data_IF_657366563405
#
_entry.id   IF_657366563405
#
_cell.length_a   1.000
_cell.length_b   1.000
_cell.length_c   1.000
_cell.angle_alpha   90.00
_cell.angle_beta   90.00
_cell.angle_gamma   90.00
#
_symmetry.space_group_name_H-M   'P 1'
#
loop_
_entity.id
_entity.type
_entity.pdbx_description
1 polymer ?
#
# COMPACT_ATOMS: atom_id res chain seq x y z
N UNK A 1 -13.27 -14.44 -8.39
CA UNK A 1 -12.70 -13.63 -8.88
C UNK A 1 -12.36 -11.82 -8.07
N UNK A 2 -10.74 -11.82 -7.97
CA UNK A 2 -11.06 -10.22 -6.89
C UNK A 2 -10.43 -9.17 -8.46
N UNK A 3 -11.14 -7.62 -7.80
CA UNK A 3 -10.59 -6.84 -8.96
C UNK A 3 -9.70 -5.62 -8.06
N UNK A 4 -8.66 -5.41 -8.58
CA UNK A 4 -7.71 -4.28 -8.07
C UNK A 4 -7.39 -3.54 -8.99
N UNK A 5 -7.50 -1.82 -8.57
CA UNK A 5 -6.39 -0.79 -9.44
C UNK A 5 -5.27 -0.62 -8.93
N UNK A 6 -4.66 -0.24 -9.73
CA UNK A 6 -3.15 0.05 -9.96
C UNK A 6 -3.32 1.60 -9.61
N UNK A 7 -3.70 1.90 -8.99
CA UNK A 7 -3.59 3.37 -8.59
C UNK A 7 -2.85 4.16 -7.42
N UNK A 8 -2.43 5.29 -7.39
CA UNK A 8 -2.78 6.19 -5.87
C UNK A 8 -3.27 7.64 -6.86
N UNK A 9 -4.05 7.98 -7.73
CA UNK A 9 -4.59 8.92 -7.52
C UNK A 9 -6.30 8.50 -7.18
N UNK A 10 -6.58 9.39 -6.19
CA UNK A 10 -8.25 9.36 -5.85
C UNK A 10 -9.43 9.96 -6.27
N UNK A 11 -9.45 10.27 -7.58
CA UNK A 11 -10.54 10.02 -8.00
C UNK A 11 -10.85 9.28 -8.88
N UNK A 12 -9.79 8.36 -9.34
CA UNK A 12 -9.81 7.00 -10.12
C UNK A 12 -10.20 5.87 -9.01
N UNK A 13 -9.59 6.20 -7.75
CA UNK A 13 -9.92 5.13 -7.03
C UNK A 13 -11.43 5.17 -6.61
N UNK A 14 -12.17 6.39 -6.48
CA UNK A 14 -13.69 6.73 -6.12
C UNK A 14 -14.53 6.37 -7.34
N UNK A 15 -14.05 6.56 -8.64
CA UNK A 15 -14.48 6.19 -10.03
C UNK A 15 -14.83 4.68 -9.68
N UNK A 16 -13.60 3.81 -9.61
CA UNK A 16 -13.69 2.54 -9.50
C UNK A 16 -14.57 1.48 -8.14
N UNK A 17 -14.72 2.45 -7.31
CA UNK A 17 -14.89 1.91 -5.94
C UNK A 17 -17.06 2.52 -6.55
N UNK A 18 -17.02 3.36 -7.06
CA UNK A 18 -18.50 4.02 -7.48
C UNK A 18 -19.22 2.53 -8.56
N UNK A 19 -18.33 2.14 -9.50
CA UNK A 19 -18.32 1.05 -10.16
C UNK A 19 -19.10 -0.07 -9.19
N UNK A 20 -18.88 -0.41 -8.06
CA UNK A 20 -18.83 -1.23 -7.06
C UNK A 20 -18.14 -2.44 -7.25
N UNK A 21 -17.39 -2.72 -8.48
CA UNK A 21 -16.46 -4.02 -8.54
C UNK A 21 -15.04 -4.38 -7.36
N UNK A 22 -14.60 -3.13 -6.92
CA UNK A 22 -12.90 -3.08 -6.37
C UNK A 22 -13.14 -3.98 -4.94
N UNK A 23 -11.87 -4.67 -4.98
CA UNK A 23 -12.01 -5.57 -3.85
C UNK A 23 -10.63 -4.87 -3.25
N UNK A 24 -10.09 -3.61 -3.49
CA UNK A 24 -8.90 -3.16 -3.40
C UNK A 24 -8.02 -2.60 -4.54
N UNK A 25 -6.66 -2.20 -3.62
CA UNK A 25 -5.98 -1.08 -4.31
C UNK A 25 -4.41 -1.50 -4.28
N UNK A 26 -4.08 -1.25 -5.64
CA UNK A 26 -2.41 -1.32 -5.24
C UNK A 26 -1.57 -0.13 -5.38
N UNK A 27 -0.61 0.18 -4.33
CA UNK A 27 0.11 0.85 -4.53
C UNK A 27 1.61 0.75 -5.11
N UNK A 28 2.81 1.47 -5.41
CA UNK A 28 3.94 1.56 -5.12
C UNK A 28 4.85 3.19 -5.14
N UNK A 29 6.05 3.29 -4.61
CA UNK A 29 6.68 4.07 -4.74
C UNK A 29 6.47 5.18 -5.69
N UNK A 30 6.42 4.67 -6.61
CA UNK A 30 6.32 5.86 -8.05
C UNK A 30 4.97 5.71 -8.69
N UNK A 31 3.47 5.38 -8.37
CA UNK A 31 2.46 5.81 -8.35
C UNK A 31 2.48 6.68 -7.14
N UNK A 32 2.91 6.90 -6.16
CA UNK A 32 2.48 7.70 -4.86
C UNK A 32 3.40 9.21 -5.89
N UNK A 33 4.14 8.95 -5.94
CA UNK A 33 5.20 10.38 -6.41
C UNK A 33 4.48 10.75 -7.89
N UNK A 34 4.14 10.24 -8.73
CA UNK A 34 3.49 11.13 -9.49
C UNK A 34 2.06 11.74 -9.32
N UNK A 35 1.14 11.25 -8.37
CA UNK A 35 0.67 12.23 -7.37
C UNK A 35 1.24 13.16 -6.76
N UNK A 36 2.38 13.58 -6.70
CA UNK A 36 3.52 14.08 -5.91
C UNK A 36 3.29 13.91 -4.34
N UNK A 37 2.96 12.88 -3.50
CA UNK A 37 2.47 12.83 -2.15
C UNK A 37 4.23 11.94 -1.67
N UNK A 38 4.78 12.94 -0.73
CA UNK A 38 5.94 12.17 -0.44
C UNK A 38 6.37 12.89 0.75
N UNK A 39 7.23 11.85 1.68
CA UNK A 39 7.59 12.68 2.92
C UNK A 39 6.07 11.70 4.10
N UNK A 40 6.25 11.16 5.56
CA UNK A 40 6.45 9.81 5.92
C UNK A 40 4.25 10.88 6.39
N UNK A 41 4.04 11.59 6.83
CA UNK A 41 3.00 12.07 6.74
C UNK A 41 1.58 12.26 5.92
N UNK A 42 2.14 12.61 4.86
CA UNK A 42 1.50 13.07 3.56
C UNK A 42 1.64 10.85 3.00
N UNK A 43 2.17 10.10 3.19
CA UNK A 43 2.06 8.91 3.06
C UNK A 43 1.41 7.93 3.29
N UNK A 44 1.27 8.66 4.81
CA UNK A 44 0.74 8.03 5.92
C UNK A 44 -0.84 8.59 5.68
N UNK A 45 -1.43 9.70 5.58
CA UNK A 45 -2.46 10.57 5.14
C UNK A 45 -3.70 9.84 4.01
N UNK A 46 -2.44 10.17 2.88
CA UNK A 46 -2.84 9.27 1.74
C UNK A 46 -3.65 8.07 2.21
N UNK A 47 -2.82 6.66 2.59
CA UNK A 47 -3.36 5.72 3.11
C UNK A 47 -4.38 5.34 4.00
N UNK A 48 -4.64 6.25 4.41
CA UNK A 48 -5.67 6.74 5.25
C UNK A 48 -7.23 7.03 4.31
N UNK A 49 -6.63 7.78 3.98
CA UNK A 49 -7.71 8.22 2.48
C UNK A 49 -8.47 7.33 1.81
N UNK A 50 -7.10 6.43 1.27
CA UNK A 50 -7.89 5.28 0.59
C UNK A 50 -8.71 4.12 0.87
N UNK A 51 -8.05 3.65 2.38
CA UNK A 51 -8.88 3.00 3.37
C UNK A 51 -10.46 3.62 3.28
N UNK A 52 -10.36 4.46 3.84
CA UNK A 52 -11.98 5.22 3.49
C UNK A 52 -12.53 5.09 2.55
N UNK A 53 -12.12 5.10 1.18
CA UNK A 53 -12.79 4.83 -0.13
C UNK A 53 -12.97 3.37 0.06
N UNK A 54 -12.28 2.87 0.15
CA UNK A 54 -12.55 1.11 -0.27
C UNK A 54 -12.07 0.59 1.19
N UNK A 55 -13.29 -0.65 1.36
CA UNK A 55 -12.99 -1.44 1.99
C UNK A 55 -12.47 -2.59 2.66
N UNK A 56 -11.60 -2.88 1.21
CA UNK A 56 -10.48 -3.93 0.31
C UNK A 56 -9.06 -3.54 1.31
N UNK A 57 -8.43 -4.39 0.48
CA UNK A 57 -7.00 -4.94 0.51
C UNK A 57 -6.02 -3.65 0.24
N UNK A 58 -5.38 -2.73 0.52
CA UNK A 58 -4.74 -1.91 0.14
C UNK A 58 -3.11 -2.30 0.02
N UNK A 59 -2.67 -2.98 -0.78
CA UNK A 59 -1.31 -2.68 -1.02
C UNK A 59 -0.40 -1.87 -1.02
N UNK A 60 0.62 -1.31 0.09
CA UNK A 60 1.26 -0.54 0.62
C UNK A 60 2.88 -1.08 0.65
N UNK A 61 3.92 -0.70 -0.21
CA UNK A 61 5.13 -1.03 -0.56
C UNK A 61 5.97 -0.36 0.21
N UNK A 62 7.15 -0.97 1.14
CA UNK A 62 8.14 -0.52 1.46
C UNK A 62 9.40 -0.13 0.40
N UNK A 63 10.22 0.90 1.23
CA UNK A 63 11.16 1.07 -0.24
C UNK A 63 12.54 0.68 0.28
N UNK A 64 13.01 0.20 1.50
CA UNK A 64 14.21 -0.59 1.86
C UNK A 64 13.96 -1.72 1.34
N UNK A 65 15.70 -2.28 1.41
CA UNK A 65 15.90 -3.13 0.44
C UNK A 65 16.87 -4.22 1.75
N UNK A 66 16.96 -3.86 3.16
CA UNK A 66 17.69 -4.62 3.82
C UNK A 66 16.57 -5.23 5.33
N UNK A 67 16.78 -6.35 5.32
CA UNK A 67 15.72 -7.49 6.19
C UNK A 67 15.28 -6.35 7.68
N UNK A 68 16.32 -5.68 8.03
CA UNK A 68 15.83 -4.92 9.37
C UNK A 68 14.94 -4.17 9.02
N UNK A 69 15.25 -3.01 7.99
CA UNK A 69 14.30 -1.95 7.93
C UNK A 69 12.88 -2.17 6.67
N UNK A 70 12.94 -3.37 6.08
CA UNK A 70 12.07 -3.40 5.66
C UNK A 70 10.99 -3.98 6.91
N UNK A 71 11.29 -4.89 7.91
CA UNK A 71 10.76 -5.14 9.23
C UNK A 71 10.09 -3.73 9.82
N UNK A 72 10.78 -3.06 9.98
CA UNK A 72 10.68 -1.46 10.52
C UNK A 72 9.81 -1.01 9.65
N UNK A 73 9.59 -0.41 8.47
CA UNK A 73 8.90 0.07 7.24
C UNK A 73 7.65 -0.41 7.67
N UNK A 74 7.76 -1.57 7.68
CA UNK A 74 6.14 -2.89 7.37
C UNK A 74 5.46 -2.45 8.56
N UNK A 75 6.06 -2.50 9.35
CA UNK A 75 4.93 -2.16 10.81
C UNK A 75 4.43 -0.62 10.99
N UNK A 76 5.73 0.35 10.17
CA UNK A 76 4.93 1.28 10.60
C UNK A 76 3.54 1.73 9.54
N UNK A 77 3.89 0.84 8.41
CA UNK A 77 2.77 0.54 7.71
C UNK A 77 1.31 0.51 8.06
N UNK A 78 1.82 -1.04 8.23
CA UNK A 78 0.40 -1.89 8.78
C UNK A 78 -0.31 -1.32 10.01
N UNK A 79 0.38 -0.41 10.62
CA UNK A 79 -0.06 0.42 11.70
C UNK A 79 -0.93 1.68 11.70
N UNK A 80 -1.09 1.90 10.36
CA UNK A 80 -1.78 2.81 9.25
C UNK A 80 -3.03 2.51 9.52
N UNK A 81 -3.85 1.09 9.00
CA UNK A 81 -5.42 0.84 9.09
C UNK A 81 -5.25 -0.96 8.59
N UNK A 82 -6.02 -1.64 9.53
CA UNK A 82 -6.09 -3.15 9.35
C UNK A 82 -6.34 -3.12 7.67
N UNK A 83 -6.90 -2.50 6.77
CA UNK A 83 -6.56 -2.93 5.48
C UNK A 83 -5.25 -3.21 4.91
N UNK A 84 -4.48 -2.21 5.40
CA UNK A 84 -3.12 -2.36 4.89
C UNK A 84 -2.44 -3.64 4.93
N UNK A 85 -2.05 -4.11 3.74
CA UNK A 85 -1.47 -5.21 3.07
C UNK A 85 0.24 -4.83 2.52
N UNK A 86 1.36 -5.21 3.54
CA UNK A 86 2.65 -5.25 2.89
C UNK A 86 3.01 -5.58 2.02
N UNK A 87 3.43 -4.68 1.05
CA UNK A 87 4.21 -5.00 -0.65
C UNK A 87 5.50 -5.35 -0.11
N UNK A 88 6.31 -6.73 -0.18
CA UNK A 88 7.86 -6.57 -0.21
C UNK A 88 8.50 -7.04 -1.91
N UNK A 89 9.11 -6.25 -2.18
CA UNK A 89 10.12 -6.72 -3.06
C UNK A 89 10.69 -8.38 -2.93
N UNK A 90 10.43 -9.05 -4.31
CA UNK A 90 10.80 -9.81 -4.78
C UNK A 90 12.36 -10.39 -4.90
N UNK A 91 13.19 -9.92 -3.34
CA UNK A 91 14.24 -10.40 -3.32
C UNK A 91 15.20 -11.22 -1.87
N UNK A 92 16.07 -11.63 -1.80
CA UNK A 92 16.49 -12.53 -0.56
C UNK A 92 16.36 -12.16 0.81
N UNK A 93 16.39 -10.63 0.96
CA UNK A 93 15.93 -10.05 2.07
C UNK A 93 14.40 -9.71 2.37
N UNK A 94 13.49 -9.38 0.88
CA UNK A 94 12.77 -9.73 1.17
C UNK A 94 11.71 -11.33 1.47
N UNK A 95 12.47 -12.12 0.98
CA UNK A 95 11.58 -13.68 1.06
C UNK A 95 11.83 -13.31 2.63
N UNK A 96 12.99 -13.24 3.09
CA UNK A 96 13.35 -13.31 4.83
C UNK A 96 12.10 -12.63 5.85
N UNK A 97 11.88 -11.26 5.00
CA UNK A 97 11.15 -10.26 5.37
C UNK A 97 9.16 -11.16 5.29
N UNK A 98 9.11 -11.48 4.29
CA UNK A 98 8.03 -12.21 4.01
C UNK A 98 7.78 -13.13 5.32
N UNK A 99 8.73 -13.77 5.94
CA UNK A 99 8.48 -14.91 6.77
C UNK A 99 7.64 -14.10 8.43
N UNK A 100 8.39 -13.06 8.15
CA UNK A 100 8.28 -12.21 9.91
C UNK A 100 6.73 -12.00 9.36
N UNK A 101 6.00 -11.27 8.51
CA UNK A 101 5.10 -10.85 8.24
C UNK A 101 3.42 -12.06 8.21
N UNK A 102 3.95 -13.47 7.78
CA UNK A 102 3.69 -14.46 7.95
C UNK A 102 3.20 -14.95 9.23
#
# INVERSE_FOLDING_TARGET
>A
MKFFIDTANLEQIREAQDLGILDGVTTNPSLMAKEGISGAEAIKQHYKTICEIVDGDISAEVLSTTYEEMIKEGEELAAIHPNIVVKIPMIKDGVKALKYFF
#
